data_IF_595046556678
#
_entry.id   IF_595046556678
#
_cell.length_a   1.000
_cell.length_b   1.000
_cell.length_c   1.000
_cell.angle_alpha   90.00
_cell.angle_beta   90.00
_cell.angle_gamma   90.00
#
_symmetry.space_group_name_H-M   'P 1'
#
loop_
_entity.id
_entity.type
_entity.pdbx_description
1 polymer ?
#
# COMPACT_ATOMS: atom_id res chain seq x y z
N UNK A 1 -4.36 4.51 -11.30
CA UNK A 1 -5.95 3.66 -11.43
C UNK A 1 -5.55 3.25 -13.02
N UNK A 2 -4.93 1.86 -13.02
CA UNK A 2 -4.71 0.68 -14.31
C UNK A 2 -6.03 0.81 -15.21
N UNK A 3 -5.79 0.99 -16.27
CA UNK A 3 -7.15 1.31 -17.22
C UNK A 3 -6.77 -0.05 -18.06
N UNK A 4 -7.15 -1.16 -17.42
CA UNK A 4 -6.80 -2.16 -18.44
C UNK A 4 -7.99 -3.26 -18.37
N UNK A 5 -9.00 -3.23 -19.59
CA UNK A 5 -9.92 -4.42 -19.31
C UNK A 5 -11.38 -3.62 -19.15
N UNK A 6 -11.64 -2.34 -19.11
CA UNK A 6 -12.69 -1.55 -18.94
C UNK A 6 -13.62 -1.84 -20.17
N UNK A 7 -14.59 -2.68 -19.85
CA UNK A 7 -15.97 -2.53 -20.87
C UNK A 7 -16.84 -1.27 -21.32
N UNK A 8 -16.82 -0.39 -22.01
CA UNK A 8 -17.78 0.58 -22.56
C UNK A 8 -19.43 0.04 -21.93
N UNK A 9 -19.88 0.48 -21.02
CA UNK A 9 -21.20 0.37 -20.87
C UNK A 9 -21.65 1.50 -21.22
N UNK A 10 -22.91 1.33 -21.92
CA UNK A 10 -24.10 2.84 -21.95
C UNK A 10 -24.63 3.26 -20.96
N UNK A 11 -24.40 4.35 -20.70
CA UNK A 11 -24.83 4.80 -19.00
C UNK A 11 -25.62 5.78 -19.07
N UNK A 12 -26.31 6.62 -18.63
CA UNK A 12 -27.46 7.41 -18.62
C UNK A 12 -26.91 8.39 -17.95
N UNK A 13 -27.19 9.79 -18.74
CA UNK A 13 -26.22 11.32 -18.33
C UNK A 13 -26.53 10.96 -16.66
N UNK A 14 -27.72 11.12 -16.08
CA UNK A 14 -27.61 10.98 -14.68
C UNK A 14 -26.87 9.99 -13.85
N UNK A 15 -26.57 8.90 -14.12
CA UNK A 15 -25.76 8.01 -13.60
C UNK A 15 -24.24 8.44 -13.80
N UNK A 16 -24.23 9.02 -15.05
CA UNK A 16 -22.35 9.60 -15.19
C UNK A 16 -22.09 11.00 -14.45
N UNK A 17 -22.98 11.66 -13.94
CA UNK A 17 -23.01 13.07 -14.03
C UNK A 17 -22.86 12.52 -11.82
N UNK A 18 -23.72 11.76 -11.36
CA UNK A 18 -23.34 10.87 -9.96
C UNK A 18 -22.07 9.80 -9.89
N UNK A 19 -21.44 9.47 -10.52
CA UNK A 19 -20.33 8.89 -10.74
C UNK A 19 -19.15 9.45 -10.92
N UNK A 20 -19.09 10.66 -11.85
CA UNK A 20 -18.30 12.00 -11.74
C UNK A 20 -18.36 12.77 -10.52
N UNK A 21 -19.35 13.13 -9.76
CA UNK A 21 -19.15 13.53 -8.18
C UNK A 21 -18.53 12.90 -7.39
N UNK A 22 -18.56 11.50 -7.34
CA UNK A 22 -18.15 10.55 -6.47
C UNK A 22 -16.80 10.42 -6.51
N UNK A 23 -16.43 10.13 -8.04
CA UNK A 23 -14.93 10.35 -8.06
C UNK A 23 -14.52 11.47 -7.67
N UNK A 24 -14.88 13.04 -7.87
CA UNK A 24 -14.17 14.45 -7.59
C UNK A 24 -14.10 14.56 -5.90
N UNK A 25 -14.67 13.23 -5.61
CA UNK A 25 -15.18 13.99 -4.02
C UNK A 25 -13.77 13.02 -3.11
N UNK A 26 -13.86 11.95 -3.80
CA UNK A 26 -12.49 10.54 -3.37
C UNK A 26 -11.76 11.21 -3.36
N UNK A 27 -11.23 11.85 -5.09
CA UNK A 27 -9.84 12.77 -5.39
C UNK A 27 -9.63 13.57 -4.65
N UNK A 28 -10.43 14.46 -4.38
CA UNK A 28 -10.36 15.64 -3.02
C UNK A 28 -9.66 15.20 -1.70
N UNK A 29 -10.57 13.97 -1.42
CA UNK A 29 -10.16 13.23 -0.05
C UNK A 29 -8.69 12.81 0.19
N UNK A 30 -8.19 12.36 -1.14
CA UNK A 30 -7.42 11.54 -1.67
C UNK A 30 -5.91 12.68 -1.73
N UNK A 31 -6.38 13.94 -2.23
CA UNK A 31 -4.99 14.76 -2.14
C UNK A 31 -5.07 15.59 -0.93
N UNK A 32 -6.27 15.94 -0.27
CA UNK A 32 -5.38 16.70 1.10
C UNK A 32 -4.99 15.65 1.82
N UNK A 33 -5.24 14.67 1.92
CA UNK A 33 -4.78 13.48 2.87
C UNK A 33 -2.97 13.25 2.35
N UNK A 34 -2.89 13.04 1.14
CA UNK A 34 -1.53 12.96 0.20
C UNK A 34 -0.84 14.29 1.12
N UNK A 35 -1.57 15.53 0.11
CA UNK A 35 -0.88 16.71 0.82
C UNK A 35 -0.23 16.96 2.39
N UNK A 36 -1.44 16.34 3.54
CA UNK A 36 -0.96 16.56 4.54
C UNK A 36 -0.12 15.72 4.86
N UNK A 37 0.48 14.80 4.35
CA UNK A 37 1.34 13.79 4.71
C UNK A 37 2.41 14.29 4.14
N UNK A 38 2.70 14.90 2.83
CA UNK A 38 4.22 15.13 2.51
C UNK A 38 4.53 16.53 3.30
N UNK A 39 3.59 17.46 3.48
CA UNK A 39 3.93 18.67 4.78
C UNK A 39 4.43 18.51 6.10
N UNK A 40 3.77 17.21 6.58
CA UNK A 40 3.72 17.55 7.72
C UNK A 40 4.78 15.80 8.06
N UNK A 41 5.33 14.92 7.25
CA UNK A 41 5.92 14.05 7.00
C UNK A 41 7.65 14.31 8.51
N UNK A 42 8.14 15.59 8.35
CA UNK A 42 9.10 16.27 9.01
C UNK A 42 8.81 16.14 11.07
N UNK A 43 7.33 16.98 11.06
CA UNK A 43 7.41 17.03 11.77
C UNK A 43 6.13 15.81 12.93
N UNK A 44 5.70 14.90 12.31
CA UNK A 44 4.68 13.68 13.02
C UNK A 44 5.83 12.38 12.92
N UNK A 45 5.79 11.93 13.98
CA UNK A 45 6.02 10.44 14.80
C UNK A 45 6.54 9.41 13.55
N UNK A 46 7.27 8.80 13.28
CA UNK A 46 7.04 7.51 12.38
C UNK A 46 5.95 6.73 12.61
N UNK A 47 5.53 6.39 13.82
CA UNK A 47 4.81 5.46 13.83
C UNK A 47 2.58 6.31 13.53
N UNK A 48 2.84 7.48 13.21
CA UNK A 48 1.67 8.01 13.39
C UNK A 48 1.57 8.23 11.66
N UNK A 49 2.73 8.37 11.10
CA UNK A 49 3.21 9.13 9.63
C UNK A 49 3.11 7.74 9.05
N UNK A 50 3.34 6.16 9.59
CA UNK A 50 2.80 4.91 9.09
C UNK A 50 1.57 4.38 9.13
N UNK A 51 0.73 5.19 9.94
CA UNK A 51 -1.04 5.17 9.81
C UNK A 51 -1.52 5.99 8.99
N UNK A 52 -1.16 7.23 8.35
CA UNK A 52 -1.52 7.91 8.00
C UNK A 52 -1.35 6.90 6.29
N UNK A 53 -0.48 6.94 5.92
CA UNK A 53 0.08 6.28 4.80
C UNK A 53 -0.55 5.03 4.42
N UNK A 54 -0.83 4.33 5.27
CA UNK A 54 -1.41 2.44 5.61
C UNK A 54 -2.99 3.19 5.20
N UNK A 55 -3.75 4.50 5.50
CA UNK A 55 -5.09 4.50 5.10
C UNK A 55 -5.08 4.75 3.67
N UNK A 56 -4.00 5.58 2.60
CA UNK A 56 -3.97 5.70 1.41
C UNK A 56 -3.57 4.91 0.73
N UNK A 57 -3.06 3.82 1.06
CA UNK A 57 -2.03 2.85 0.42
C UNK A 57 -2.91 1.06 0.19
N UNK A 58 -4.08 1.23 1.07
CA UNK A 58 -4.91 0.48 0.95
C UNK A 58 -5.50 0.49 -0.50
N UNK A 59 -6.30 1.48 -0.76
CA UNK A 59 -7.13 1.97 -1.85
C UNK A 59 -6.04 2.36 -3.21
N UNK A 60 -4.91 2.81 -3.04
CA UNK A 60 -4.09 3.47 -3.52
C UNK A 60 -2.63 2.37 -3.67
N UNK A 61 -2.24 1.26 -3.96
CA UNK A 61 -1.08 0.19 -3.39
C UNK A 61 -0.13 0.84 -4.85
N UNK A 62 -0.47 1.48 -5.84
CA UNK A 62 0.62 2.12 -6.89
C UNK A 62 1.80 3.67 -6.23
N UNK A 63 1.21 3.89 -5.55
CA UNK A 63 1.91 5.28 -4.76
C UNK A 63 3.14 4.98 -4.48
N UNK A 64 4.18 5.20 -5.17
CA UNK A 64 5.38 5.03 -4.82
C UNK A 64 6.53 5.92 -3.89
N UNK A 65 5.83 7.08 -4.03
CA UNK A 65 5.86 8.12 -2.72
C UNK A 65 5.48 7.82 -1.04
N UNK A 66 4.44 7.26 -1.26
CA UNK A 66 4.41 6.67 0.25
C UNK A 66 5.15 5.28 0.44
N UNK A 67 5.38 4.41 -0.31
CA UNK A 67 6.07 3.33 -0.14
C UNK A 67 7.59 3.93 0.33
N UNK A 68 8.24 4.96 -0.10
CA UNK A 68 9.12 5.47 0.41
C UNK A 68 9.50 5.72 1.93
N UNK A 69 8.07 6.47 1.86
CA UNK A 69 8.01 7.23 3.17
C UNK A 69 7.55 6.24 4.05
N UNK A 70 7.31 4.99 4.13
CA UNK A 70 7.20 4.27 5.10
C UNK A 70 8.36 3.29 5.61
N UNK A 71 9.09 3.54 3.98
CA UNK A 71 10.40 2.63 4.62
C UNK A 71 11.25 3.69 5.33
N UNK A 72 11.45 4.79 5.21
CA UNK A 72 12.33 5.70 5.99
C UNK A 72 11.84 5.80 7.08
N UNK A 73 9.95 5.82 7.57
CA UNK A 73 10.24 6.03 8.71
C UNK A 73 10.45 4.47 9.44
N UNK A 74 9.82 3.23 8.85
CA UNK A 74 10.54 1.81 9.60
C UNK A 74 12.02 1.98 9.84
N UNK A 75 12.71 1.97 9.06
CA UNK A 75 13.68 1.70 9.53
C UNK A 75 14.48 2.72 10.34
N UNK A 76 14.06 4.06 11.10
CA UNK A 76 13.97 5.01 12.36
C UNK A 76 13.55 4.04 13.23
N UNK A 77 13.12 3.00 13.71
CA UNK A 77 12.13 2.48 14.59
C UNK A 77 13.28 1.46 15.41
N UNK A 78 13.31 1.24 16.59
CA UNK A 78 14.33 0.37 17.51
C UNK A 78 13.77 -1.19 16.81
N UNK A 79 14.20 -2.39 17.32
CA UNK A 79 14.34 -3.46 16.59
C UNK A 79 12.73 -4.01 17.00
N UNK A 80 12.29 -3.94 18.61
CA UNK A 80 11.39 -4.55 18.42
C UNK A 80 9.75 -3.91 17.70
N UNK A 81 9.98 -2.29 17.47
CA UNK A 81 8.85 -1.91 16.81
C UNK A 81 8.95 -1.92 15.56
N UNK A 82 10.58 -1.97 14.84
CA UNK A 82 11.04 -2.51 13.63
C UNK A 82 10.61 -3.77 13.17
N UNK A 83 10.50 -4.73 13.80
CA UNK A 83 9.75 -6.52 13.40
C UNK A 83 8.66 -6.02 13.64
N UNK A 84 7.94 -5.48 14.46
CA UNK A 84 6.27 -5.52 14.65
C UNK A 84 6.09 -4.97 13.40
N UNK A 85 6.64 -3.81 12.72
CA UNK A 85 5.75 -3.26 11.66
C UNK A 85 6.16 -3.96 10.18
N UNK A 86 7.37 -4.69 9.93
CA UNK A 86 7.91 -5.47 9.17
C UNK A 86 6.98 -6.46 9.05
N UNK A 87 5.90 -6.87 10.20
CA UNK A 87 5.42 -7.72 10.02
C UNK A 87 4.18 -7.15 9.44
N UNK A 88 3.61 -6.22 10.10
CA UNK A 88 2.70 -5.85 9.52
C UNK A 88 2.50 -5.02 8.02
N UNK A 89 3.80 -4.74 7.15
CA UNK A 89 3.80 -4.44 6.25
C UNK A 89 3.81 -5.88 5.26
N UNK A 90 3.82 -7.10 5.62
CA UNK A 90 3.70 -8.04 5.16
C UNK A 90 2.09 -8.51 5.12
N UNK A 91 1.55 -7.77 6.17
CA UNK A 91 -0.23 -7.97 5.74
C UNK A 91 -0.71 -6.86 4.78
N UNK A 92 -0.40 -5.64 4.89
CA UNK A 92 -0.81 -4.52 4.45
C UNK A 92 -0.58 -4.68 2.69
N UNK A 93 0.87 -5.15 2.60
CA UNK A 93 0.78 -5.58 1.05
C UNK A 93 -0.06 -6.88 0.44
N UNK A 94 -0.18 -7.88 1.28
CA UNK A 94 -1.28 -9.22 0.94
C UNK A 94 -2.76 -8.39 0.94
N UNK A 95 -2.93 -7.54 1.45
CA UNK A 95 -4.28 -6.53 1.10
C UNK A 95 -4.16 -5.94 -0.11
N UNK A 96 -2.90 -5.34 -0.52
CA UNK A 96 -2.57 -4.52 -1.38
C UNK A 96 -2.85 -5.15 -2.89
N UNK A 97 -2.20 -6.34 -2.66
CA UNK A 97 -1.84 -7.48 -3.83
C UNK A 97 -2.87 -8.46 -4.51
N UNK A 98 -4.53 -8.29 -3.22
CA UNK A 98 -5.62 -8.88 -3.73
C UNK A 98 -6.48 -7.98 -4.70
N UNK A 99 -6.32 -6.56 -4.32
CA UNK A 99 -7.16 -5.15 -4.99
C UNK A 99 -6.61 -5.10 -6.55
N UNK A 100 -4.53 -5.19 -6.31
CA UNK A 100 -3.38 -5.14 -7.48
C UNK A 100 -2.74 -5.66 -6.93
N UNK A 101 -2.86 -6.87 -7.63
CA UNK A 101 -1.76 -8.06 -8.00
C UNK A 101 -0.56 -7.71 -8.76
N UNK A 102 -0.69 -6.97 -9.88
CA UNK A 102 0.24 -5.95 -10.84
C UNK A 102 1.13 -5.14 -10.43
N UNK A 103 0.82 -4.91 -8.97
CA UNK A 103 1.41 -2.96 -8.74
C UNK A 103 2.73 -3.39 -8.12
N UNK A 104 3.74 -2.95 -9.20
CA UNK A 104 4.88 -3.19 -8.98
C UNK A 104 5.50 -2.73 -7.04
N UNK A 105 5.11 -1.46 -6.84
CA UNK A 105 5.65 -0.30 -5.78
C UNK A 105 5.31 -1.64 -4.27
N UNK A 106 4.03 -2.30 -4.42
CA UNK A 106 3.47 -2.95 -3.41
C UNK A 106 4.56 -4.71 -3.36
N UNK A 107 4.61 -4.97 -4.42
CA UNK A 107 5.77 -6.24 -4.65
C UNK A 107 7.21 -6.15 -3.82
N UNK A 108 7.71 -4.97 -4.84
CA UNK A 108 8.67 -4.51 -4.19
C UNK A 108 8.73 -4.08 -2.61
N UNK A 109 7.54 -3.85 -2.10
CA UNK A 109 8.04 -3.55 -0.35
C UNK A 109 7.58 -4.56 0.42
N UNK A 110 6.95 -5.63 -0.16
CA UNK A 110 6.75 -7.03 0.35
C UNK A 110 7.78 -7.84 0.20
N UNK A 111 8.89 -8.26 -0.46
CA UNK A 111 10.07 -8.20 -0.94
C UNK A 111 11.14 -7.70 0.12
N UNK A 112 11.10 -6.42 -0.01
CA UNK A 112 11.85 -5.60 1.11
C UNK A 112 11.92 -5.81 2.48
N UNK A 113 10.42 -6.07 2.94
CA UNK A 113 10.28 -6.40 4.36
C UNK A 113 10.63 -8.18 4.23
N UNK A 114 10.12 -8.63 3.77
CA UNK A 114 10.76 -10.26 3.91
C UNK A 114 12.63 -10.19 3.59
N UNK A 115 13.05 -9.17 3.27
CA UNK A 115 14.91 -9.09 3.43
C UNK A 115 15.08 -8.63 4.94
N UNK A 116 14.53 -7.87 5.25
CA UNK A 116 14.67 -7.24 6.41
C UNK A 116 14.12 -8.32 7.75
N UNK A 117 13.21 -9.00 7.44
CA UNK A 117 12.95 -9.51 8.86
C UNK A 117 13.97 -11.01 8.74
N UNK A 118 14.45 -11.47 7.50
CA UNK A 118 15.29 -12.18 7.48
C UNK A 118 17.09 -11.93 8.12
N UNK A 119 17.06 -11.04 7.72
CA UNK A 119 18.71 -10.42 7.78
C UNK A 119 18.74 -9.99 8.87
N UNK A 120 17.97 -9.20 10.11
CA UNK A 120 17.87 -8.71 11.09
C UNK A 120 17.32 -9.54 12.22
N UNK A 121 15.93 -10.61 12.31
CA UNK A 121 15.90 -11.55 13.15
C UNK A 121 15.62 -12.86 12.49
N UNK A 122 16.60 -13.20 11.63
CA UNK A 122 16.24 -14.50 10.83
C UNK A 122 15.02 -15.07 10.85
N UNK A 123 13.93 -14.58 11.02
CA UNK A 123 12.98 -15.41 10.19
C UNK A 123 12.80 -15.08 8.53
N UNK A 124 13.05 -16.60 8.81
CA UNK A 124 12.58 -17.24 7.00
C UNK A 124 11.28 -17.28 6.95
N UNK A 125 10.34 -16.38 6.31
CA UNK A 125 9.09 -16.66 6.07
C UNK A 125 8.82 -17.06 4.09
N UNK A 126 10.13 -17.31 3.56
CA UNK A 126 10.09 -17.72 2.34
C UNK A 126 8.78 -19.05 1.75
N UNK A 127 8.85 -20.05 2.64
CA UNK A 127 7.56 -20.97 2.32
C UNK A 127 6.11 -20.26 2.47
N UNK A 128 6.42 -19.47 3.30
CA UNK A 128 4.58 -18.68 3.39
C UNK A 128 4.64 -17.97 2.14
N UNK A 129 5.78 -17.26 1.50
CA UNK A 129 5.37 -16.36 0.38
C UNK A 129 5.49 -17.64 -0.90
N UNK A 130 5.55 -18.64 -0.95
CA UNK A 130 5.40 -19.48 -1.89
C UNK A 130 3.88 -19.88 -1.83
N UNK A 131 3.41 -20.02 -0.84
CA UNK A 131 2.00 -20.70 -0.35
C UNK A 131 1.23 -19.35 -1.24
N UNK A 132 1.56 -18.27 -1.09
CA UNK A 132 1.14 -16.83 -1.33
C UNK A 132 0.84 -16.64 -2.29
N UNK A 133 2.27 -16.52 -3.46
CA UNK A 133 2.11 -16.82 -5.04
C UNK A 133 1.45 -18.22 -5.52
N UNK A 134 1.27 -19.28 -5.12
CA UNK A 134 0.31 -19.87 -5.56
C UNK A 134 -0.60 -20.28 -5.73
N UNK A 135 -1.05 -18.95 -4.09
CA UNK A 135 -2.57 -19.06 -4.12
C UNK A 135 -3.30 -17.49 -5.64
N UNK A 136 -2.10 -16.80 -5.70
CA UNK A 136 -2.34 -15.60 -6.67
C UNK A 136 -1.97 -16.48 -8.32
N UNK A 137 -1.01 -17.01 -9.02
CA UNK A 137 -1.30 -17.88 -9.90
C UNK A 137 -2.31 -19.02 -10.01
N UNK A 138 -3.78 -19.12 -9.21
CA UNK A 138 -4.61 -20.32 -9.19
C UNK A 138 -4.06 -21.56 -8.92
N UNK A 139 -3.77 -21.98 -7.97
CA UNK A 139 -3.38 -23.06 -7.86
C UNK A 139 -4.69 -24.00 -7.06
#
# INVERSE_FOLDING_TARGET
MSVHGQVKVRTSAEQKAARERERSEKLRLYLIQYESILNNRYLIDNINLLKQTENILIDHPDCFTLWNIRRESIIKLNDDKLKEYLEKELQITQICLKSNPKSYSCWYQRQWSLKLLKDKFNLNLYENELQLCKKYLGG
#
